data_IF_137952023660
#
_entry.id   IF_137952023660
#
_cell.length_a   1.000
_cell.length_b   1.000
_cell.length_c   1.000
_cell.angle_alpha   90.00
_cell.angle_beta   90.00
_cell.angle_gamma   90.00
#
_symmetry.space_group_name_H-M   'P 1'
#
loop_
_entity.id
_entity.type
_entity.pdbx_description
1 polymer ?
#
# COMPACT_ATOMS: atom_id res chain seq x y z
N UNK A 1 -27.62 2.03 14.29
CA UNK A 1 -26.30 0.99 13.12
C UNK A 1 -25.58 1.47 12.97
N UNK A 2 -23.95 1.32 13.05
CA UNK A 2 -23.23 1.75 13.04
C UNK A 2 -22.48 2.24 11.63
N UNK A 3 -22.11 3.79 11.53
CA UNK A 3 -22.25 4.46 9.97
C UNK A 3 -21.64 3.02 8.99
N UNK A 4 -20.50 2.28 9.45
CA UNK A 4 -20.11 1.14 9.03
C UNK A 4 -20.60 0.29 8.62
N UNK A 5 -21.55 -0.37 9.13
CA UNK A 5 -22.69 -1.54 9.09
C UNK A 5 -23.37 -0.88 7.51
N UNK A 6 -23.96 0.14 8.32
CA UNK A 6 -24.99 1.38 6.41
C UNK A 6 -23.82 0.67 5.54
N UNK A 7 -22.86 1.46 5.54
CA UNK A 7 -22.35 1.45 4.22
C UNK A 7 -22.38 -0.35 4.14
N UNK A 8 -22.03 -1.34 4.83
CA UNK A 8 -21.51 -2.92 4.39
C UNK A 8 -22.86 -3.34 3.81
N UNK A 9 -24.16 -2.91 4.08
CA UNK A 9 -25.42 -2.79 3.90
C UNK A 9 -25.61 -2.99 2.48
N UNK A 10 -25.11 -1.34 2.25
CA UNK A 10 -25.34 -0.71 0.90
C UNK A 10 -24.47 -1.50 -0.62
N UNK A 11 -23.66 -2.00 0.02
CA UNK A 11 -22.85 -2.34 -0.76
C UNK A 11 -22.79 -3.82 -0.77
N UNK A 12 -23.60 -4.61 -0.10
CA UNK A 12 -24.30 -5.96 -0.63
C UNK A 12 -25.38 -5.75 -1.29
N UNK A 13 -26.04 -4.71 -1.35
CA UNK A 13 -27.25 -4.23 -2.56
C UNK A 13 -26.54 -3.64 -3.84
N UNK A 14 -25.36 -3.39 -3.99
CA UNK A 14 -25.03 -2.65 -5.07
C UNK A 14 -25.29 -4.50 -6.67
N UNK A 15 -25.18 -4.15 -7.75
CA UNK A 15 -24.92 -4.80 -8.70
C UNK A 15 -23.42 -5.15 -8.89
N UNK A 16 -23.19 -6.12 -9.69
CA UNK A 16 -21.77 -6.82 -9.90
C UNK A 16 -21.26 -6.34 -10.68
N UNK A 17 -21.54 -5.13 -11.56
CA UNK A 17 -20.90 -4.18 -12.09
C UNK A 17 -20.43 -3.01 -11.44
N UNK A 18 -21.19 -2.63 -10.21
CA UNK A 18 -21.06 -1.19 -9.67
C UNK A 18 -20.44 -1.82 -8.36
N UNK A 19 -20.92 -2.79 -7.58
CA UNK A 19 -19.40 -3.38 -6.80
C UNK A 19 -17.98 -3.82 -7.47
N UNK A 20 -18.07 -4.49 -9.07
CA UNK A 20 -16.83 -3.89 -9.50
C UNK A 20 -16.01 -3.39 -9.88
N UNK A 21 -16.44 -1.92 -10.29
CA UNK A 21 -16.07 -0.20 -9.81
C UNK A 21 -15.77 -0.06 -8.42
N UNK A 22 -16.18 -0.09 -7.07
CA UNK A 22 -16.30 -0.01 -5.93
C UNK A 22 -14.49 -0.36 -5.84
N UNK A 23 -14.86 -1.30 -6.01
CA UNK A 23 -13.18 -2.13 -5.44
C UNK A 23 -12.35 -2.09 -6.09
N UNK A 24 -12.28 -1.78 -7.06
CA UNK A 24 -11.26 -0.99 -7.95
C UNK A 24 -10.68 0.37 -7.14
N UNK A 25 -11.94 1.13 -6.67
CA UNK A 25 -11.41 2.20 -6.58
C UNK A 25 -10.86 2.31 -5.38
N UNK A 26 -11.71 1.57 -4.71
CA UNK A 26 -10.91 0.84 -2.86
C UNK A 26 -9.60 0.49 -3.29
N UNK A 27 -9.10 -0.40 -3.76
CA UNK A 27 -7.77 -0.98 -4.22
C UNK A 27 -7.15 0.61 -4.56
N UNK A 28 -7.21 1.38 -5.57
CA UNK A 28 -6.63 2.85 -5.83
C UNK A 28 -5.96 3.27 -4.54
N UNK A 29 -7.43 3.42 -3.48
CA UNK A 29 -7.31 4.10 -2.73
C UNK A 29 -6.05 3.59 -1.73
N UNK A 30 -6.43 2.16 -1.40
CA UNK A 30 -5.12 1.49 -0.54
C UNK A 30 -4.25 2.04 -1.03
N UNK A 31 -3.78 1.85 -2.77
CA UNK A 31 -2.54 2.01 -2.99
C UNK A 31 -1.78 3.71 -2.83
N UNK A 32 -2.79 4.82 -3.00
CA UNK A 32 -2.70 6.44 -2.50
C UNK A 32 -1.68 6.06 -1.08
N UNK A 33 -2.53 5.51 -0.17
CA UNK A 33 -2.36 5.74 1.24
C UNK A 33 -0.69 4.64 1.31
N UNK A 34 -0.64 3.40 0.91
CA UNK A 34 0.75 3.15 1.15
C UNK A 34 1.79 3.83 0.26
N UNK A 35 1.40 4.89 -0.59
CA UNK A 35 2.69 6.16 -1.36
C UNK A 35 2.90 6.36 -0.13
N UNK A 36 1.93 7.37 0.50
CA UNK A 36 1.83 8.65 1.18
C UNK A 36 2.78 7.90 2.38
N UNK A 37 2.31 6.94 3.19
CA UNK A 37 2.74 6.16 3.81
C UNK A 37 4.47 5.57 4.00
N UNK A 38 5.05 5.32 2.67
CA UNK A 38 6.17 5.09 2.32
C UNK A 38 6.89 5.97 2.53
N UNK A 39 6.49 7.13 2.05
CA UNK A 39 6.49 8.41 1.78
C UNK A 39 6.93 9.30 3.08
N UNK A 40 6.41 8.98 3.37
CA UNK A 40 6.79 9.76 5.21
C UNK A 40 7.41 8.86 6.33
N UNK A 41 7.62 6.98 5.72
CA UNK A 41 8.35 6.63 6.36
C UNK A 41 10.18 6.44 5.65
N UNK A 42 9.98 6.92 4.58
CA UNK A 42 11.43 7.42 4.20
C UNK A 42 11.77 8.88 4.61
N UNK A 43 11.03 10.12 4.71
CA UNK A 43 11.24 10.97 5.48
C UNK A 43 11.57 10.40 6.80
N UNK A 44 10.79 10.01 7.46
CA UNK A 44 11.47 10.02 9.10
C UNK A 44 12.68 8.87 9.11
N UNK A 45 13.23 7.97 8.25
CA UNK A 45 14.59 7.84 8.24
C UNK A 45 14.33 6.35 8.42
N UNK A 46 13.10 5.79 8.23
CA UNK A 46 12.87 4.33 8.71
C UNK A 46 13.36 3.25 8.05
N UNK A 47 13.90 3.48 6.90
CA UNK A 47 14.00 2.89 5.47
C UNK A 47 15.81 2.78 5.63
N UNK A 48 16.65 3.78 6.72
CA UNK A 48 17.97 3.71 6.46
C UNK A 48 18.87 2.43 6.39
N UNK A 49 18.04 1.78 7.33
CA UNK A 49 18.35 0.41 7.49
C UNK A 49 18.96 -0.64 6.29
N UNK A 50 17.62 -0.46 5.14
CA UNK A 50 18.08 -0.90 3.87
C UNK A 50 18.98 -0.75 3.27
N UNK A 51 19.09 1.06 2.79
CA UNK A 51 20.03 1.55 2.27
C UNK A 51 21.96 1.08 2.78
N UNK A 52 21.71 1.01 4.04
CA UNK A 52 23.13 0.25 4.76
C UNK A 52 23.35 -1.25 4.55
N UNK A 53 22.14 -2.24 4.23
CA UNK A 53 22.23 -3.56 3.94
C UNK A 53 22.34 -3.24 2.56
N UNK A 54 22.03 -2.85 1.68
CA UNK A 54 22.16 -2.62 0.52
C UNK A 54 23.79 -2.18 0.27
N UNK A 55 24.33 -0.90 1.14
CA UNK A 55 25.69 -0.71 1.04
C UNK A 55 26.64 -1.92 1.47
N UNK A 56 26.45 -2.72 2.52
CA UNK A 56 27.32 -4.07 2.82
C UNK A 56 27.18 -5.00 1.70
N UNK A 57 25.87 -5.82 1.30
CA UNK A 57 26.06 -6.32 0.34
C UNK A 57 26.86 -6.13 -0.74
N UNK A 58 26.87 -4.50 -1.37
CA UNK A 58 27.62 -4.14 -2.27
C UNK A 58 29.08 -4.14 -1.89
N UNK A 59 29.43 -4.05 -0.86
CA UNK A 59 31.09 -3.98 -0.49
C UNK A 59 31.20 -5.67 -0.48
N UNK A 60 30.33 -6.31 -0.22
CA UNK A 60 30.89 -8.10 0.06
C UNK A 60 30.75 -8.41 -1.56
N UNK A 61 30.28 -7.88 -2.58
CA UNK A 61 30.71 -8.26 -4.04
C UNK A 61 28.86 -9.25 -3.98
N UNK A 62 27.98 -9.26 -2.93
CA UNK A 62 27.07 -9.92 -3.11
C UNK A 62 25.59 -9.17 -3.62
N UNK A 63 26.11 -8.24 -4.35
CA UNK A 63 24.96 -7.71 -5.06
C UNK A 63 24.28 -8.54 -6.68
N UNK A 64 23.56 -8.94 -6.50
CA UNK A 64 23.53 -9.47 -8.21
C UNK A 64 23.08 -8.22 -9.08
N UNK A 65 23.82 -8.57 -9.88
CA UNK A 65 23.07 -7.67 -11.39
C UNK A 65 21.85 -7.80 -11.92
N UNK A 66 21.20 -6.78 -11.98
CA UNK A 66 19.76 -7.05 -11.81
C UNK A 66 19.27 -7.19 -13.48
#
# INVERSE_FOLDING_TARGET
MAQVEHIQAEIEALSERDFARLRKWLVEKDWQRWDEQLEADVAAGKLDFLLEEAGAAKAQGKLQDM
#
